data_IF_899348477639
#
_entry.id   IF_899348477639
#
_cell.length_a   1.000
_cell.length_b   1.000
_cell.length_c   1.000
_cell.angle_alpha   90.00
_cell.angle_beta   90.00
_cell.angle_gamma   90.00
#
_symmetry.space_group_name_H-M   'P 1'
#
loop_
_entity.id
_entity.type
_entity.pdbx_description
1 polymer ?
#
# COMPACT_ATOMS: atom_id res chain seq x y z
N UNK A 1 7.48 -32.04 23.51
CA UNK A 1 7.23 -30.90 22.51
C UNK A 1 6.31 -30.17 22.04
N UNK A 2 5.59 -29.19 22.96
CA UNK A 2 4.30 -28.44 22.53
C UNK A 2 4.57 -27.54 21.40
N UNK A 3 3.80 -27.92 19.99
CA UNK A 3 3.67 -27.05 18.95
C UNK A 3 2.59 -26.39 19.07
N UNK A 4 2.01 -25.57 20.40
CA UNK A 4 0.68 -24.49 20.41
C UNK A 4 1.19 -23.49 19.19
N UNK A 5 1.55 -23.64 17.87
CA UNK A 5 1.28 -22.76 16.88
C UNK A 5 0.09 -22.48 16.44
N UNK A 6 -0.30 -21.10 16.75
CA UNK A 6 -1.68 -20.59 16.36
C UNK A 6 -2.52 -20.87 14.76
N UNK A 7 -3.30 -21.78 15.10
CA UNK A 7 -4.18 -22.39 13.39
C UNK A 7 -5.03 -21.28 13.43
N UNK A 8 -4.55 -20.65 12.20
CA UNK A 8 -5.48 -19.85 12.41
C UNK A 8 -6.57 -20.63 11.53
N UNK A 9 -8.07 -20.67 11.98
CA UNK A 9 -9.00 -21.02 12.00
C UNK A 9 -9.94 -20.98 10.82
N UNK A 10 -10.61 -21.86 9.78
CA UNK A 10 -11.52 -21.40 8.64
C UNK A 10 -12.57 -20.47 9.15
N UNK A 11 -13.26 -20.09 10.05
CA UNK A 11 -14.03 -19.05 10.55
C UNK A 11 -13.09 -17.78 10.29
N UNK A 12 -11.98 -18.10 10.58
CA UNK A 12 -11.34 -16.37 10.23
C UNK A 12 -11.53 -16.13 9.04
N UNK A 13 -11.16 -17.31 8.31
CA UNK A 13 -10.96 -16.91 6.63
C UNK A 13 -12.59 -16.85 6.03
N UNK A 14 -13.68 -17.17 6.59
CA UNK A 14 -15.02 -17.18 6.26
C UNK A 14 -15.12 -15.66 6.59
N UNK A 15 -15.33 -15.33 7.63
CA UNK A 15 -15.39 -14.04 8.31
C UNK A 15 -14.92 -13.10 7.67
N UNK A 16 -13.49 -13.05 6.25
CA UNK A 16 -12.64 -12.31 6.14
C UNK A 16 -13.13 -12.32 4.86
N UNK A 17 -13.54 -13.53 3.80
CA UNK A 17 -14.46 -13.09 2.84
C UNK A 17 -15.61 -12.58 2.67
N UNK A 18 -16.55 -12.72 3.78
CA UNK A 18 -17.70 -12.18 3.29
C UNK A 18 -18.29 -11.08 4.20
N UNK A 19 -17.03 -10.30 4.99
CA UNK A 19 -16.89 -9.46 5.83
C UNK A 19 -16.63 -7.75 4.89
N UNK A 20 -17.58 -6.64 5.31
CA UNK A 20 -17.45 -5.43 5.20
C UNK A 20 -16.04 -4.89 5.48
N UNK A 21 -15.39 -3.76 4.66
CA UNK A 21 -14.10 -3.12 4.66
C UNK A 21 -14.36 -2.71 5.97
N UNK A 22 -14.88 -2.45 7.12
CA UNK A 22 -14.87 -2.47 8.85
C UNK A 22 -14.41 -3.90 9.21
N UNK A 23 -15.31 -4.44 9.08
CA UNK A 23 -15.14 -6.23 9.72
C UNK A 23 -13.35 -6.62 9.37
N UNK A 24 -13.04 -6.75 7.98
CA UNK A 24 -11.73 -6.78 7.65
C UNK A 24 -11.00 -6.33 8.39
N UNK A 25 -10.85 -4.85 8.47
CA UNK A 25 -9.71 -3.94 9.22
C UNK A 25 -9.73 -4.36 11.19
N UNK A 26 -11.09 -4.55 11.36
CA UNK A 26 -11.01 -5.26 12.94
C UNK A 26 -10.26 -6.78 13.25
N UNK A 27 -10.59 -7.66 11.72
CA UNK A 27 -10.48 -9.01 11.85
C UNK A 27 -9.11 -8.81 11.82
N UNK A 28 -8.73 -8.15 10.94
CA UNK A 28 -7.09 -8.52 10.32
C UNK A 28 -5.99 -7.77 12.07
N UNK A 29 -6.88 -6.57 12.30
CA UNK A 29 -5.62 -6.53 13.76
C UNK A 29 -5.95 -6.93 14.24
N UNK A 30 -7.16 -7.94 14.87
CA UNK A 30 -6.50 -8.58 16.21
C UNK A 30 -6.12 -10.10 15.69
N UNK A 31 -5.92 -10.30 13.76
CA UNK A 31 -5.17 -11.72 13.83
C UNK A 31 -3.62 -10.66 13.96
N UNK A 32 -3.48 -9.67 13.23
CA UNK A 32 -2.29 -9.36 13.04
C UNK A 32 -1.49 -9.08 14.40
N UNK A 33 -1.79 -9.00 15.72
CA UNK A 33 -1.43 -8.73 16.98
C UNK A 33 -1.09 -9.73 17.86
N UNK A 34 -1.42 -11.10 17.09
CA UNK A 34 -1.35 -12.32 17.68
C UNK A 34 -0.53 -13.71 17.02
N UNK A 35 -1.05 -13.51 15.49
CA UNK A 35 -0.40 -14.44 14.71
C UNK A 35 1.18 -13.94 13.91
N UNK A 36 1.75 -15.46 13.67
CA UNK A 36 3.53 -15.33 13.14
C UNK A 36 2.78 -14.58 11.81
N UNK A 37 4.23 -14.02 11.20
CA UNK A 37 4.21 -13.68 9.81
C UNK A 37 3.96 -14.78 8.86
N UNK A 38 4.78 -15.80 9.24
CA UNK A 38 3.94 -17.48 8.48
C UNK A 38 2.58 -17.47 8.45
N UNK A 39 1.92 -17.69 9.21
CA UNK A 39 0.63 -17.53 9.41
C UNK A 39 -0.20 -16.49 8.89
N UNK A 40 0.12 -15.17 8.89
CA UNK A 40 -0.45 -14.01 7.91
C UNK A 40 -0.17 -14.83 6.59
N UNK A 41 1.21 -15.32 6.25
CA UNK A 41 1.03 -15.35 4.70
C UNK A 41 0.05 -16.52 4.48
N UNK A 42 0.08 -17.55 5.40
CA UNK A 42 -1.02 -18.76 5.04
C UNK A 42 -2.54 -18.62 4.65
N UNK A 43 -2.84 -17.44 5.81
CA UNK A 43 -4.13 -16.74 5.83
C UNK A 43 -4.41 -16.23 4.43
N UNK A 44 -3.55 -15.76 4.24
CA UNK A 44 -3.00 -14.57 2.58
C UNK A 44 -3.65 -15.88 1.86
N UNK A 45 -2.74 -16.82 1.59
CA UNK A 45 -3.21 -18.14 0.74
C UNK A 45 -4.46 -18.19 0.88
N UNK A 46 -4.87 -18.77 1.76
CA UNK A 46 -5.62 -19.36 1.83
C UNK A 46 -7.18 -18.57 1.63
N UNK A 47 -7.54 -16.97 2.32
CA UNK A 47 -8.06 -16.24 1.42
C UNK A 47 -8.25 -16.35 -0.14
N UNK A 48 -6.98 -16.03 -0.54
CA UNK A 48 -6.81 -15.72 -2.23
C UNK A 48 -7.70 -17.39 -2.83
N UNK A 49 -7.29 -18.61 -2.30
CA UNK A 49 -7.72 -20.00 -2.82
C UNK A 49 -9.31 -20.15 -2.37
N UNK A 50 -9.99 -19.45 -1.70
CA UNK A 50 -11.48 -19.27 -1.44
C UNK A 50 -12.24 -18.16 -1.88
N UNK A 51 -11.88 -17.09 -1.67
CA UNK A 51 -12.26 -15.69 -2.24
C UNK A 51 -12.11 -15.73 -4.26
N UNK A 52 -11.04 -17.17 -4.82
CA UNK A 52 -10.39 -16.60 -5.90
C UNK A 52 -10.31 -15.19 -6.36
N UNK A 53 -9.37 -14.62 -5.54
CA UNK A 53 -8.98 -13.09 -5.70
C UNK A 53 -7.68 -13.05 -4.81
N UNK A 54 -6.34 -12.90 -5.71
CA UNK A 54 -5.34 -12.74 -5.47
C UNK A 54 -5.07 -11.74 -4.26
N UNK A 55 -6.13 -10.26 -4.58
CA UNK A 55 -5.77 -9.20 -4.44
C UNK A 55 -5.48 -8.71 -3.11
N UNK A 56 -5.96 -10.02 -2.54
CA UNK A 56 -6.30 -9.68 -1.01
C UNK A 56 -4.97 -10.17 -0.07
N UNK A 57 -4.05 -11.09 -0.91
CA UNK A 57 -2.83 -11.68 -0.23
C UNK A 57 -2.25 -10.63 0.35
N UNK A 58 -1.62 -9.28 -0.46
CA UNK A 58 -0.70 -8.04 0.19
C UNK A 58 -1.40 -7.17 1.23
N UNK A 59 -2.75 -7.37 1.34
CA UNK A 59 -3.32 -6.34 2.28
C UNK A 59 -3.26 -6.98 3.82
N UNK A 60 -3.74 -8.48 3.56
CA UNK A 60 -3.30 -9.30 4.33
C UNK A 60 -1.77 -9.65 5.17
N UNK A 61 -0.77 -9.79 4.40
CA UNK A 61 0.71 -10.03 4.54
C UNK A 61 1.16 -8.64 5.65
N UNK A 62 0.88 -7.43 4.85
CA UNK A 62 1.19 -6.09 5.49
C UNK A 62 0.55 -5.95 7.05
N UNK A 63 -0.74 -6.25 7.19
CA UNK A 63 -1.31 -6.15 8.54
C UNK A 63 -0.34 -5.85 9.71
N UNK A 64 0.07 -6.67 10.20
CA UNK A 64 1.26 -6.83 11.42
C UNK A 64 2.15 -5.56 11.29
N UNK A 65 3.17 -5.30 10.41
CA UNK A 65 3.95 -4.51 9.93
C UNK A 65 3.36 -3.03 10.40
N UNK A 66 2.32 -2.88 9.15
CA UNK A 66 1.71 -1.81 9.04
C UNK A 66 1.34 -1.20 11.11
N UNK A 67 0.76 -2.11 11.65
CA UNK A 67 -0.14 -1.91 12.72
C UNK A 67 0.87 -1.90 14.02
N UNK A 68 1.83 -2.45 13.83
CA UNK A 68 3.18 -2.38 14.94
C UNK A 68 3.98 -1.15 14.48
N UNK A 69 4.48 -0.93 13.51
CA UNK A 69 5.06 0.18 13.00
C UNK A 69 4.34 1.42 13.19
N UNK A 70 2.75 1.69 13.22
CA UNK A 70 1.91 2.52 12.93
C UNK A 70 1.39 2.99 14.46
N UNK A 71 1.66 2.18 15.15
CA UNK A 71 1.34 1.98 16.93
C UNK A 71 2.78 2.76 17.15
N UNK A 72 3.87 2.65 17.54
CA UNK A 72 5.47 2.98 17.44
C UNK A 72 5.43 4.36 16.85
N UNK A 73 5.08 4.47 15.56
CA UNK A 73 5.14 5.88 15.08
C UNK A 73 4.11 6.98 15.95
N UNK A 74 2.69 6.56 15.91
CA UNK A 74 2.13 7.50 16.70
C UNK A 74 2.67 7.41 18.32
N UNK A 75 2.77 6.77 19.12
CA UNK A 75 3.63 6.73 20.74
C UNK A 75 4.76 7.55 20.49
N UNK A 76 5.92 7.31 19.54
CA UNK A 76 7.32 8.57 19.06
C UNK A 76 6.63 9.48 19.26
N UNK A 77 5.46 10.12 18.12
CA UNK A 77 4.84 11.41 18.08
C UNK A 77 4.09 12.29 18.77
N UNK A 78 2.75 11.14 20.04
CA UNK A 78 2.28 11.72 20.55
C UNK A 78 2.88 11.93 22.17
N UNK A 79 3.99 11.17 22.37
CA UNK A 79 4.79 11.34 23.74
C UNK A 79 3.36 11.25 25.32
N UNK A 80 2.69 10.43 24.50
CA UNK A 80 1.11 10.14 25.43
C UNK A 80 0.17 11.42 25.39
N UNK A 81 0.43 12.73 24.75
CA UNK A 81 -0.54 13.25 23.94
C UNK A 81 -1.62 12.85 23.59
N UNK A 82 -3.09 13.24 23.87
CA UNK A 82 -3.97 12.69 23.00
C UNK A 82 -3.99 13.66 21.67
N UNK A 83 -3.71 14.67 21.70
CA UNK A 83 -4.06 15.45 20.44
C UNK A 83 -2.58 16.39 20.23
N UNK A 84 -2.09 16.18 19.23
CA UNK A 84 -0.67 16.52 18.80
C UNK A 84 -1.20 18.08 18.00
N UNK A 85 -0.16 19.11 17.69
CA UNK A 85 0.00 19.65 16.49
C UNK A 85 0.54 19.11 15.33
N UNK A 86 -0.71 19.31 14.31
CA UNK A 86 -0.58 18.69 12.98
C UNK A 86 0.83 18.67 12.19
N UNK A 87 1.65 20.16 12.61
CA UNK A 87 2.97 20.66 11.65
C UNK A 87 4.32 19.59 12.21
N UNK A 88 3.68 19.07 13.52
CA UNK A 88 5.11 18.38 14.37
C UNK A 88 4.25 16.75 13.55
N UNK A 89 3.49 16.37 13.65
CA UNK A 89 2.81 14.85 13.56
C UNK A 89 3.47 14.92 11.80
N UNK A 90 3.25 15.79 11.04
CA UNK A 90 3.30 15.87 9.53
C UNK A 90 4.55 15.19 9.16
N UNK A 91 5.64 16.28 10.18
CA UNK A 91 7.05 15.85 9.95
C UNK A 91 7.69 14.60 9.94
N UNK A 92 7.34 14.16 11.22
CA UNK A 92 7.49 12.76 11.04
C UNK A 92 6.74 11.76 10.13
N UNK A 93 5.42 11.70 9.92
CA UNK A 93 5.07 10.64 8.64
C UNK A 93 5.85 10.86 7.46
N UNK A 94 5.87 11.83 7.04
CA UNK A 94 7.34 12.17 6.16
C UNK A 94 8.20 11.34 6.38
N UNK A 95 8.99 11.47 7.33
CA UNK A 95 10.12 10.58 7.78
C UNK A 95 10.46 8.87 7.64
N UNK A 96 8.99 8.90 8.49
CA UNK A 96 8.61 7.29 8.50
C UNK A 96 8.50 7.19 6.74
N UNK A 97 7.99 7.58 5.88
CA UNK A 97 7.63 7.11 4.44
C UNK A 97 8.64 7.05 3.82
N UNK A 98 10.04 8.13 4.09
CA UNK A 98 11.28 8.42 3.39
C UNK A 98 12.15 7.08 3.57
N UNK A 99 11.91 7.16 5.07
CA UNK A 99 12.64 5.32 5.41
C UNK A 99 11.78 4.18 5.21
N UNK A 100 10.15 3.86 4.74
CA UNK A 100 9.98 2.91 4.19
C UNK A 100 10.06 2.67 2.83
N UNK A 101 10.27 3.51 1.98
CA UNK A 101 10.14 3.67 0.63
C UNK A 101 11.71 3.39 0.43
N UNK A 102 12.33 3.81 1.00
CA UNK A 102 14.00 3.82 0.92
C UNK A 102 14.58 4.99 0.08
N UNK A 103 13.58 5.61 -0.29
CA UNK A 103 13.97 7.05 -1.23
C UNK A 103 14.11 8.23 -0.86
N UNK A 104 15.49 8.77 -1.33
CA UNK A 104 16.38 10.09 -0.72
C UNK A 104 15.47 11.14 -1.40
N UNK A 105 14.87 11.17 -2.54
CA UNK A 105 14.91 11.94 -3.68
C UNK A 105 13.42 12.69 -3.93
N UNK A 106 12.41 12.06 -3.40
CA UNK A 106 11.35 12.84 -3.50
C UNK A 106 10.97 12.86 -2.18
N UNK A 107 11.06 13.58 -1.20
CA UNK A 107 9.66 14.41 -0.58
C UNK A 107 8.62 15.18 -0.67
N UNK A 108 7.71 14.77 0.51
CA UNK A 108 5.83 15.21 0.46
C UNK A 108 6.42 16.69 -0.34
N UNK A 109 5.47 17.24 -1.12
CA UNK A 109 4.93 18.35 -1.49
C UNK A 109 3.48 19.30 -0.50
N UNK A 110 3.24 20.04 -0.59
CA UNK A 110 2.34 20.85 0.00
C UNK A 110 0.97 20.39 -0.70
N UNK A 111 1.15 19.87 -1.86
CA UNK A 111 -0.32 19.11 -2.41
C UNK A 111 -0.44 17.68 -1.49
N UNK A 112 0.87 16.94 -1.58
CA UNK A 112 0.72 15.92 -0.66
C UNK A 112 -0.03 16.05 0.57
N UNK A 113 0.75 17.02 1.50
CA UNK A 113 0.23 17.30 2.75
C UNK A 113 -1.21 18.06 2.89
N UNK A 114 -1.83 18.43 1.88
CA UNK A 114 -3.25 18.96 1.86
C UNK A 114 -4.05 17.73 0.99
N UNK A 115 -3.75 17.32 0.74
CA UNK A 115 -4.39 15.20 0.65
C UNK A 115 -4.43 14.82 1.96
N UNK A 116 -3.15 14.56 2.62
CA UNK A 116 -2.98 13.77 3.64
C UNK A 116 -3.79 14.30 4.53
N UNK A 117 -3.82 15.88 4.99
CA UNK A 117 -4.71 16.63 5.73
C UNK A 117 -6.60 16.89 5.51
N UNK A 118 -7.01 16.34 4.11
CA UNK A 118 -8.12 16.01 4.09
C UNK A 118 -8.62 14.16 4.27
N UNK A 119 -7.77 13.65 3.82
CA UNK A 119 -7.82 11.82 4.35
C UNK A 119 -7.66 11.96 6.13
N UNK A 120 -6.97 12.25 6.62
CA UNK A 120 -7.42 12.29 8.03
C UNK A 120 -8.37 13.11 8.70
N UNK A 121 -9.27 13.58 7.89
CA UNK A 121 -9.97 14.79 8.65
C UNK A 121 -9.87 15.79 9.90
N UNK A 122 -8.46 15.69 9.87
CA UNK A 122 -7.91 16.80 10.90
C UNK A 122 -8.04 18.18 10.14
N UNK A 123 -7.79 19.25 11.75
CA UNK A 123 -7.31 20.66 11.16
C UNK A 123 -6.17 20.75 11.44
N UNK A 124 -5.98 21.60 12.25
CA UNK A 124 -4.73 22.20 13.25
C UNK A 124 -4.22 21.29 14.66
N UNK A 125 -5.18 20.07 14.97
CA UNK A 125 -4.51 19.13 15.33
C UNK A 125 -4.81 17.72 15.24
N UNK A 126 -4.39 16.82 15.55
CA UNK A 126 -4.17 15.49 15.03
C UNK A 126 -4.57 14.75 16.24
N UNK A 127 -5.86 13.82 16.55
CA UNK A 127 -5.83 12.76 17.48
C UNK A 127 -5.23 11.02 16.82
N UNK A 128 -5.27 10.39 17.45
CA UNK A 128 -4.87 9.14 16.86
C UNK A 128 -5.57 8.26 16.23
N UNK A 129 -6.72 8.51 15.96
CA UNK A 129 -7.60 7.83 14.72
C UNK A 129 -7.30 8.78 13.76
N UNK A 130 -7.03 10.08 13.61
CA UNK A 130 -7.08 11.03 12.79
C UNK A 130 -5.21 10.23 11.72
N UNK A 131 -4.67 9.75 12.14
CA UNK A 131 -3.18 9.39 12.28
C UNK A 131 -3.64 8.31 11.63
N UNK A 132 -3.96 7.11 12.49
CA UNK A 132 -4.70 6.01 11.73
C UNK A 132 -5.16 5.45 10.21
N UNK A 133 -5.99 6.76 9.76
CA UNK A 133 -6.85 7.39 8.75
C UNK A 133 -5.50 7.48 7.58
N UNK A 134 -4.47 8.65 8.08
CA UNK A 134 -3.02 8.32 7.20
C UNK A 134 -2.42 7.43 6.96
N UNK A 135 -2.17 6.87 8.02
CA UNK A 135 -1.48 5.66 8.18
C UNK A 135 -1.98 4.17 7.30
N UNK A 136 -3.05 4.35 7.35
CA UNK A 136 -4.00 3.08 6.43
C UNK A 136 -4.39 3.55 5.00
N UNK A 137 -4.20 4.33 4.74
CA UNK A 137 -3.74 5.13 3.28
C UNK A 137 -2.17 5.00 2.81
N UNK A 138 -1.08 5.90 4.06
CA UNK A 138 0.09 5.95 3.20
C UNK A 138 0.74 4.72 3.19
N UNK A 139 0.74 3.60 4.18
CA UNK A 139 2.13 2.34 4.73
C UNK A 139 1.56 1.46 3.63
N UNK A 140 0.35 1.37 3.19
CA UNK A 140 0.82 0.20 1.60
C UNK A 140 1.33 1.04 0.62
N UNK A 141 1.12 2.47 0.31
CA UNK A 141 1.63 2.92 -0.70
C UNK A 141 3.22 3.05 -0.25
N UNK A 142 3.45 3.54 0.58
CA UNK A 142 4.93 3.28 1.15
C UNK A 142 6.02 1.89 0.53
N UNK A 143 4.97 0.84 1.63
CA UNK A 143 5.27 -0.80 1.35
C UNK A 143 5.22 -0.78 -0.39
N UNK A 144 4.37 -0.10 -1.14
CA UNK A 144 4.33 -0.05 -2.52
C UNK A 144 5.46 0.14 -3.43
N UNK A 145 6.34 1.51 -3.07
CA UNK A 145 7.65 1.84 -3.11
C UNK A 145 8.79 1.65 -3.03
N UNK A 146 8.60 0.33 -1.84
CA UNK A 146 9.87 -0.36 -2.39
C UNK A 146 10.66 -1.25 -2.98
N UNK A 147 9.53 -1.62 -3.75
CA UNK A 147 9.92 -2.11 -4.98
C UNK A 147 11.02 -0.99 -6.34
N UNK A 148 11.99 -1.70 -6.97
CA UNK A 148 12.77 -0.54 -7.21
C UNK A 148 12.05 -0.11 -8.85
N UNK A 149 11.60 -1.12 -9.26
CA UNK A 149 10.56 -0.43 -10.50
C UNK A 149 9.84 0.35 -10.22
N UNK A 150 8.85 0.34 -9.38
CA UNK A 150 8.28 1.59 -9.16
C UNK A 150 8.26 2.77 -8.36
N UNK A 151 9.72 2.34 -7.76
CA UNK A 151 10.21 3.48 -7.26
C UNK A 151 10.95 4.19 -7.85
N UNK A 152 11.16 3.48 -9.06
CA UNK A 152 12.15 4.29 -10.09
C UNK A 152 11.04 5.34 -11.13
N UNK A 153 9.51 4.38 -11.38
CA UNK A 153 8.45 5.24 -12.48
C UNK A 153 8.04 5.80 -11.15
N UNK A 154 7.85 6.34 -9.91
CA UNK A 154 7.77 7.35 -8.93
C UNK A 154 8.63 8.35 -8.92
N UNK A 155 9.83 8.07 -8.73
CA UNK A 155 10.58 9.37 -8.89
C UNK A 155 11.18 10.17 -10.30
N UNK A 156 10.70 9.22 -11.51
CA UNK A 156 10.49 9.78 -12.78
C UNK A 156 9.92 10.74 -12.89
N UNK A 157 10.14 12.07 -12.83
CA UNK A 157 9.64 13.39 -12.42
C UNK A 157 9.35 13.95 -14.24
N UNK A 158 9.50 13.23 -15.11
CA UNK A 158 9.45 13.74 -16.44
C UNK A 158 8.42 12.55 -17.20
N UNK A 159 7.67 13.71 -18.63
CA UNK A 159 7.00 12.81 -19.08
C UNK A 159 7.61 11.54 -20.40
N UNK A 160 8.97 11.47 -19.78
CA UNK A 160 9.95 10.75 -20.87
C UNK A 160 10.65 9.71 -19.56
N UNK A 161 10.13 8.43 -19.55
CA UNK A 161 10.34 7.34 -19.66
C UNK A 161 11.83 7.05 -20.20
N UNK A 162 12.53 6.55 -20.04
CA UNK A 162 13.76 6.47 -21.24
C UNK A 162 13.57 5.60 -22.40
N UNK A 163 13.70 6.18 -23.48
CA UNK A 163 14.12 5.06 -24.64
C UNK A 163 13.35 5.23 -25.97
N UNK A 164 12.15 5.50 -25.94
CA UNK A 164 11.12 5.04 -27.01
C UNK A 164 10.68 7.04 -27.66
N UNK A 165 11.13 7.07 -28.39
CA UNK A 165 10.90 8.44 -29.81
C UNK A 165 9.51 8.91 -29.72
N UNK A 166 8.52 8.06 -29.27
CA UNK A 166 7.07 8.87 -28.80
C UNK A 166 7.48 9.54 -27.15
N UNK A 167 7.15 10.85 -27.10
CA UNK A 167 7.01 11.46 -25.71
C UNK A 167 5.29 11.03 -24.83
N UNK A 168 5.54 9.63 -23.97
CA UNK A 168 4.23 9.54 -23.44
C UNK A 168 4.06 10.51 -22.38
N UNK A 169 3.18 11.20 -22.15
CA UNK A 169 2.84 12.12 -21.00
C UNK A 169 2.27 10.72 -19.87
N UNK A 170 3.07 10.14 -19.23
CA UNK A 170 2.85 9.19 -17.78
C UNK A 170 2.46 10.23 -16.69
N UNK A 171 1.52 10.29 -16.23
CA UNK A 171 1.07 10.95 -14.79
C UNK A 171 0.66 9.46 -14.39
N UNK A 172 1.16 9.78 -12.61
CA UNK A 172 1.12 8.26 -11.56
C UNK A 172 0.42 9.33 -10.40
N UNK A 173 -0.73 8.25 -9.90
CA UNK A 173 -1.68 8.97 -9.18
C UNK A 173 -1.65 7.79 -8.12
N UNK A 174 -2.02 8.58 -6.60
CA UNK A 174 -2.37 7.09 -6.09
C UNK A 174 -3.95 7.48 -5.47
N UNK A 175 -4.78 6.23 -5.34
CA UNK A 175 -6.45 6.50 -4.97
C UNK A 175 -6.60 6.83 -3.79
N UNK A 176 -6.94 7.82 -3.42
CA UNK A 176 -7.38 8.35 -2.15
C UNK A 176 -8.52 7.69 -1.39
N UNK A 177 -9.24 6.79 -2.55
CA UNK A 177 -10.67 6.16 -1.78
C UNK A 177 -10.12 4.98 -1.37
N UNK A 178 -8.85 4.17 -1.70
CA UNK A 178 -8.65 2.78 -1.12
C UNK A 178 -7.58 3.08 -0.43
N UNK A 179 -7.84 3.08 0.77
CA UNK A 179 -6.98 2.50 2.29
C UNK A 179 -7.13 1.27 2.68
N UNK A 180 -6.34 0.87 3.28
CA UNK A 180 -6.45 -0.11 3.94
C UNK A 180 -7.35 -0.48 4.50
N UNK A 181 -7.52 -1.77 4.92
CA UNK A 181 -7.48 -3.17 4.17
C UNK A 181 -8.33 -3.57 2.67
N UNK A 182 -8.48 -2.55 1.93
CA UNK A 182 -9.29 -2.12 0.58
C UNK A 182 -7.83 -3.17 -0.52
N UNK A 183 -8.26 -3.91 -1.20
CA UNK A 183 -7.26 -4.76 -1.98
C UNK A 183 -6.73 -4.08 -2.75
N UNK A 184 -6.98 -2.50 -3.47
CA UNK A 184 -5.79 -1.94 -4.00
C UNK A 184 -5.52 -0.65 -3.76
N UNK A 185 -5.25 -1.11 -2.24
CA UNK A 185 -5.02 0.37 -1.22
C UNK A 185 -3.38 -0.24 -1.68
N UNK A 186 -2.85 1.09 -2.08
CA UNK A 186 -1.32 1.27 -2.01
C UNK A 186 -0.90 0.98 -3.67
N UNK A 187 -2.42 0.34 -4.76
CA UNK A 187 -2.33 0.39 -6.23
C UNK A 187 -1.74 1.81 -6.72
N UNK A 188 -0.73 1.80 -7.83
CA UNK A 188 -0.09 3.15 -8.59
C UNK A 188 -1.42 3.17 -9.64
N UNK A 189 -2.01 4.10 -9.98
CA UNK A 189 -2.42 4.38 -11.37
C UNK A 189 -1.64 5.09 -12.03
N UNK A 190 -1.34 4.68 -13.31
CA UNK A 190 -0.72 4.77 -14.59
C UNK A 190 -2.02 5.91 -15.53
N UNK A 191 -1.38 7.36 -15.75
CA UNK A 191 -2.86 7.49 -17.20
C UNK A 191 -1.62 8.07 -17.99
N UNK A 192 -1.64 7.96 -19.43
CA UNK A 192 -0.99 8.36 -20.17
C UNK A 192 -2.09 8.10 -21.50
N UNK A 193 -1.83 9.13 -22.63
CA UNK A 193 -2.45 9.17 -23.97
C UNK A 193 -1.98 7.98 -24.57
N UNK A 194 -2.84 7.77 -25.18
CA UNK A 194 -2.54 6.22 -26.23
C UNK A 194 -2.31 6.71 -27.39
N UNK A 195 -1.72 5.73 -28.62
CA UNK A 195 -1.88 6.59 -29.74
C UNK A 195 -2.72 6.65 -30.66
N UNK A 196 -4.07 5.88 -30.33
CA UNK A 196 -5.19 6.48 -30.77
C UNK A 196 -5.62 8.46 -30.15
N UNK A 197 -5.00 8.63 -29.37
CA UNK A 197 -5.29 10.14 -28.88
C UNK A 197 -6.37 9.99 -27.43
N UNK A 198 -6.66 8.89 -27.39
CA UNK A 198 -7.60 9.04 -26.02
C UNK A 198 -6.70 8.86 -24.67
N UNK A 199 -7.62 9.25 -23.89
CA UNK A 199 -6.64 9.07 -22.14
C UNK A 199 -7.31 7.56 -21.52
N UNK A 200 -6.15 7.13 -21.60
CA UNK A 200 -6.05 5.44 -20.85
C UNK A 200 -5.82 5.60 -19.25
N UNK A 201 -7.18 5.19 -17.92
CA UNK A 201 -6.26 5.28 -16.60
C UNK A 201 -6.14 3.60 -16.71
N UNK A 202 -4.72 3.03 -16.09
CA UNK A 202 -4.50 1.53 -15.86
C UNK A 202 -4.15 1.99 -14.14
N UNK A 203 -5.11 0.94 -13.48
CA UNK A 203 -4.32 0.48 -12.00
C UNK A 203 -3.45 -1.06 -12.13
N UNK A 204 -2.49 -0.30 -12.34
CA UNK A 204 -1.24 -1.57 -11.67
C UNK A 204 -1.45 -1.97 -10.73
N UNK A 205 -1.96 -3.54 -10.92
CA UNK A 205 -2.03 -4.60 -9.59
C UNK A 205 -0.84 -4.79 -9.74
N UNK A 206 -0.43 -5.23 -7.90
CA UNK A 206 0.70 -5.73 -7.72
C UNK A 206 1.11 -6.73 -7.23
N UNK A 207 -0.08 -7.94 -8.03
CA UNK A 207 -0.59 -9.02 -7.34
C UNK A 207 1.02 -10.19 -8.33
N UNK A 208 1.42 -8.76 -9.58
CA UNK A 208 2.40 -10.03 -10.09
C UNK A 208 3.22 -10.00 -9.32
N UNK A 209 3.98 -9.26 -8.30
CA UNK A 209 5.01 -8.97 -7.74
C UNK A 209 5.08 -10.34 -6.76
N UNK A 210 4.12 -10.45 -6.08
CA UNK A 210 4.13 -11.72 -5.03
C UNK A 210 3.71 -13.30 -5.64
N UNK A 211 3.84 -13.18 -6.68
CA UNK A 211 2.97 -14.83 -7.32
C UNK A 211 4.17 -15.35 -7.61
N UNK A 212 5.32 -15.26 -7.73
CA UNK A 212 6.75 -16.16 -7.28
C UNK A 212 7.13 -15.68 -5.85
N UNK A 213 6.95 -17.36 -5.36
CA UNK A 213 7.85 -17.51 -4.54
C UNK A 213 9.64 -18.21 -5.07
N UNK A 214 10.33 -17.28 -5.23
CA UNK A 214 10.84 -17.03 -6.10
C UNK A 214 11.47 -16.07 -6.13
N UNK A 215 12.26 -15.61 -5.31
CA UNK A 215 13.19 -14.08 -5.49
C UNK A 215 14.32 -13.67 -6.28
N UNK A 216 14.40 -15.12 -7.34
CA UNK A 216 15.34 -15.17 -8.55
C UNK A 216 14.90 -14.42 -9.75
N UNK A 217 13.53 -14.43 -9.81
CA UNK A 217 13.26 -14.04 -11.81
C UNK A 217 12.88 -12.73 -11.87
N UNK A 218 12.22 -11.77 -10.80
CA UNK A 218 11.63 -10.34 -10.91
C UNK A 218 12.05 -9.13 -10.75
N UNK A 219 13.95 -9.25 -11.54
CA UNK A 219 14.23 -8.34 -11.68
C UNK A 219 14.39 -7.86 -13.21
N UNK A 220 13.42 -8.41 -14.01
CA UNK A 220 13.38 -8.31 -15.19
C UNK A 220 11.84 -7.71 -16.18
N UNK A 221 11.12 -7.64 -15.22
CA UNK A 221 9.68 -6.91 -16.11
C UNK A 221 10.01 -5.40 -16.69
N UNK A 222 10.12 -4.66 -17.70
CA UNK A 222 10.03 -3.58 -17.58
C UNK A 222 8.60 -3.22 -17.67
N UNK A 223 8.66 -1.68 -17.48
CA UNK A 223 7.17 -1.02 -17.54
C UNK A 223 6.46 -1.05 -18.68
N UNK A 224 7.20 -1.11 -19.72
CA UNK A 224 6.36 -1.34 -20.82
C UNK A 224 5.78 -2.95 -20.94
N UNK A 225 6.46 -3.99 -20.30
CA UNK A 225 5.78 -5.33 -20.22
C UNK A 225 4.40 -5.26 -19.09
N UNK A 226 4.14 -4.22 -18.17
CA UNK A 226 3.78 -4.05 -17.18
C UNK A 226 1.98 -3.06 -17.70
N UNK A 227 2.66 -2.30 -18.81
CA UNK A 227 1.72 -2.01 -19.15
C UNK A 227 1.12 -2.43 -20.92
N UNK A 228 1.90 -3.48 -21.49
CA UNK A 228 1.53 -4.19 -22.80
C UNK A 228 0.68 -5.28 -22.16
N UNK A 229 0.65 -5.55 -21.61
CA UNK A 229 0.07 -7.31 -20.57
C UNK A 229 -1.73 -7.06 -20.95
N UNK A 230 -2.12 -6.17 -21.35
CA UNK A 230 -3.68 -6.22 -21.62
C UNK A 230 -4.19 -5.36 -23.17
N UNK A 231 -2.92 -5.56 -24.44
CA UNK A 231 -3.53 -5.06 -25.28
C UNK A 231 -4.13 -5.61 -26.66
N UNK A 232 -4.33 -6.99 -26.03
CA UNK A 232 -5.23 -8.28 -26.73
C UNK A 232 -6.64 -8.99 -26.32
N UNK A 233 -8.03 -7.92 -26.56
CA UNK A 233 -9.32 -8.65 -26.82
C UNK A 233 -9.34 -7.85 -28.52
#
# INVERSE_FOLDING_TARGET
>A
MSSSGYLISDVIIFKYCLGGMTDRALLLKEVATSASEEDLFRLANEVSLYSGCSHHRRQIVIAKRLIEEGTKVWNSISQNNRLIQWENGVFEIEEQFMRITCSSTRSFTEQDFGLLRRISGCGEYMAQENFEKIWRWLYPVAFTLTSDSINTIWNSTSPKVLGSSRAWNICTALPTSRSWPHSDAGCLIVTYVGSDYTIHHRLLSLDYIYSSCEESEMNGKSLEDMLIVRQRQ
#
